data_IF_721371955642
#
_entry.id   IF_721371955642
#
_cell.length_a   1.000
_cell.length_b   1.000
_cell.length_c   1.000
_cell.angle_alpha   90.00
_cell.angle_beta   90.00
_cell.angle_gamma   90.00
#
_symmetry.space_group_name_H-M   'P 1'
#
loop_
_entity.id
_entity.type
_entity.pdbx_description
1 polymer ?
#
# COMPACT_ATOMS: atom_id res chain seq x y z
N UNK A 1 64.39 49.66 -16.99
CA UNK A 1 63.46 48.97 -16.08
C UNK A 1 64.10 47.90 -14.46
N UNK A 2 64.09 48.74 -13.48
CA UNK A 2 63.94 48.04 -11.88
C UNK A 2 62.89 48.01 -11.70
N UNK A 3 62.88 46.32 -11.23
CA UNK A 3 61.40 46.04 -10.48
C UNK A 3 61.41 45.97 -9.18
N UNK A 4 61.09 46.17 -8.46
CA UNK A 4 60.73 46.50 -6.80
C UNK A 4 60.31 45.51 -6.44
N UNK A 5 60.44 44.86 -5.09
CA UNK A 5 60.27 43.96 -4.53
C UNK A 5 58.47 44.19 -3.81
N UNK A 6 58.25 45.34 -4.15
CA UNK A 6 56.87 45.91 -3.75
C UNK A 6 55.65 45.83 -5.17
N UNK A 7 56.63 44.82 -6.41
CA UNK A 7 55.52 44.78 -7.20
C UNK A 7 54.80 43.47 -7.42
N UNK A 8 55.12 42.75 -6.37
CA UNK A 8 53.99 41.46 -5.93
C UNK A 8 53.20 41.61 -5.16
N UNK A 9 51.87 41.44 -5.41
CA UNK A 9 51.15 40.92 -3.99
C UNK A 9 51.09 39.44 -3.57
N UNK A 10 51.01 39.68 -2.30
CA UNK A 10 51.05 38.86 -1.44
C UNK A 10 50.31 37.56 -1.71
N UNK A 11 50.77 36.57 -2.23
CA UNK A 11 49.68 34.98 -2.63
C UNK A 11 49.03 34.45 -0.92
N UNK A 12 48.00 34.82 -0.90
CA UNK A 12 47.61 33.99 0.44
C UNK A 12 47.28 32.28 0.32
N UNK A 13 48.13 31.57 0.69
CA UNK A 13 48.69 30.45 0.83
C UNK A 13 47.40 29.93 1.84
N UNK A 14 46.13 29.28 1.20
CA UNK A 14 45.54 28.77 2.38
C UNK A 14 45.92 27.41 3.19
N UNK A 15 46.03 27.89 4.28
CA UNK A 15 46.61 26.63 5.31
C UNK A 15 45.90 25.07 4.83
N UNK A 16 46.60 24.51 4.65
CA UNK A 16 46.28 23.00 4.94
C UNK A 16 46.16 22.09 5.73
N UNK A 17 44.82 22.27 6.41
CA UNK A 17 44.51 21.08 7.43
C UNK A 17 45.43 20.12 7.57
N UNK A 18 46.42 19.76 7.99
CA UNK A 18 46.67 17.97 8.29
C UNK A 18 45.58 17.43 9.33
N UNK A 19 45.03 16.67 8.68
CA UNK A 19 44.67 15.69 10.01
C UNK A 19 45.69 14.40 10.22
N UNK A 20 46.01 14.17 11.75
CA UNK A 20 46.81 13.49 12.18
C UNK A 20 46.80 11.80 11.58
N UNK A 21 47.61 11.17 11.57
CA UNK A 21 47.97 9.86 10.83
C UNK A 21 46.80 8.92 11.77
N UNK A 22 45.92 8.23 11.64
CA UNK A 22 44.79 7.51 12.06
C UNK A 22 45.68 6.18 12.77
N UNK A 23 46.02 5.53 14.11
CA UNK A 23 46.43 4.42 14.61
C UNK A 23 45.76 2.91 14.06
N UNK A 24 46.57 2.76 13.32
CA UNK A 24 46.02 1.54 13.00
C UNK A 24 46.21 0.50 14.22
N UNK A 25 44.97 -0.12 14.71
CA UNK A 25 45.19 -1.31 15.77
C UNK A 25 45.85 -2.12 15.16
N UNK A 26 46.90 -2.89 15.83
CA UNK A 26 47.31 -4.14 15.77
C UNK A 26 46.61 -5.48 15.84
N UNK A 27 45.71 -6.40 14.73
CA UNK A 27 45.36 -7.65 14.72
C UNK A 27 46.52 -8.29 14.28
N UNK A 28 47.42 -9.35 15.30
CA UNK A 28 47.93 -10.43 14.89
C UNK A 28 46.48 -11.71 14.65
N UNK A 29 47.11 -11.90 13.37
CA UNK A 29 46.57 -13.41 13.20
C UNK A 29 47.22 -13.71 12.03
N UNK A 30 48.38 -15.12 12.40
CA UNK A 30 49.25 -15.89 11.54
C UNK A 30 47.70 -16.54 10.41
N UNK A 31 47.85 -16.31 9.20
CA UNK A 31 48.25 -17.65 8.05
C UNK A 31 48.16 -17.56 6.69
N UNK A 32 49.11 -17.92 6.16
CA UNK A 32 49.57 -17.81 4.40
C UNK A 32 50.36 -16.59 3.58
N UNK A 33 51.45 -17.39 3.79
CA UNK A 33 51.98 -16.28 3.16
C UNK A 33 51.86 -16.28 1.51
N UNK A 34 50.72 -15.43 1.39
CA UNK A 34 50.02 -14.99 0.28
C UNK A 34 51.27 -13.96 -0.76
N UNK A 35 52.23 -14.78 -1.29
CA UNK A 35 53.06 -14.94 -2.59
C UNK A 35 52.25 -13.86 -3.16
N UNK A 36 52.03 -12.71 -3.16
CA UNK A 36 51.32 -11.55 -4.33
C UNK A 36 52.65 -12.08 -5.28
N UNK A 37 51.85 -12.13 -6.36
CA UNK A 37 52.75 -11.93 -8.19
C UNK A 37 53.48 -10.72 -8.00
N UNK A 38 55.04 -10.99 -8.28
CA UNK A 38 55.39 -9.65 -8.69
C UNK A 38 54.66 -8.47 -9.50
N UNK A 39 54.47 -7.56 -9.72
CA UNK A 39 53.71 -7.17 -10.82
C UNK A 39 54.25 -7.12 -12.24
N UNK A 40 53.48 -6.76 -13.16
CA UNK A 40 54.43 -6.78 -14.64
C UNK A 40 55.78 -6.35 -14.53
N UNK A 41 56.08 -4.97 -13.35
CA UNK A 41 57.38 -4.39 -13.73
C UNK A 41 58.63 -4.95 -12.94
N UNK A 42 58.46 -5.80 -12.57
CA UNK A 42 59.73 -7.21 -11.65
C UNK A 42 60.10 -6.59 -10.36
N UNK A 43 61.26 -7.31 -9.84
CA UNK A 43 61.34 -7.34 -8.92
C UNK A 43 62.22 -5.85 -8.25
N UNK A 44 62.75 -5.62 -9.38
CA UNK A 44 63.63 -4.29 -9.60
C UNK A 44 62.67 -3.60 -8.83
N UNK A 45 61.76 -2.93 -9.78
CA UNK A 45 60.59 -1.87 -9.56
C UNK A 45 60.05 -1.95 -8.16
N UNK A 46 59.67 -3.03 -7.63
CA UNK A 46 59.51 -3.15 -6.56
C UNK A 46 60.35 -2.58 -5.14
N UNK A 47 61.30 -3.30 -5.30
CA UNK A 47 62.55 -2.64 -4.60
C UNK A 47 62.60 -1.24 -4.63
N UNK A 48 62.88 -0.59 -5.92
CA UNK A 48 62.83 0.77 -6.07
C UNK A 48 62.09 1.61 -5.12
N UNK A 49 60.84 1.31 -5.51
CA UNK A 49 59.68 2.20 -4.61
C UNK A 49 59.79 1.74 -3.27
N UNK A 50 59.99 0.41 -2.53
CA UNK A 50 60.51 0.79 -1.24
C UNK A 50 61.76 1.67 -0.70
N UNK A 51 62.43 1.58 -1.48
CA UNK A 51 63.78 2.56 -1.27
C UNK A 51 63.33 4.18 -1.09
N UNK A 52 62.10 4.60 -1.69
CA UNK A 52 61.49 5.83 -1.66
C UNK A 52 61.40 6.15 -3.52
N UNK A 53 61.85 5.85 -4.58
CA UNK A 53 62.21 6.45 -5.81
C UNK A 53 60.70 6.13 -6.39
N UNK A 54 60.20 7.30 -6.96
CA UNK A 54 58.81 7.61 -7.71
C UNK A 54 59.07 7.00 -8.97
N UNK A 55 58.11 6.37 -9.52
CA UNK A 55 58.39 6.01 -11.41
C UNK A 55 57.93 7.51 -12.00
N UNK A 56 58.79 6.86 -13.46
CA UNK A 56 58.72 8.32 -14.04
C UNK A 56 59.95 9.25 -13.45
N UNK A 57 60.65 9.30 -12.68
CA UNK A 57 61.67 10.20 -12.08
C UNK A 57 62.90 9.73 -11.94
N UNK A 58 64.00 10.98 -12.02
CA UNK A 58 65.10 10.35 -12.16
C UNK A 58 66.30 10.05 -10.60
N UNK A 59 66.94 9.29 -10.74
CA UNK A 59 67.47 9.11 -9.38
C UNK A 59 68.40 10.47 -8.76
N UNK A 60 68.00 10.42 -7.38
CA UNK A 60 68.61 11.68 -6.89
C UNK A 60 68.80 12.18 -5.72
N UNK A 61 69.33 12.91 -5.02
CA UNK A 61 68.20 13.93 -4.13
C UNK A 61 67.19 14.96 -4.60
N UNK A 62 67.34 15.00 -5.93
CA UNK A 62 66.52 16.19 -5.95
C UNK A 62 65.82 15.77 -7.59
N UNK A 63 65.85 14.12 -7.83
CA UNK A 63 65.25 13.81 -8.94
C UNK A 63 65.90 14.13 -10.53
N UNK A 64 67.19 14.55 -10.12
CA UNK A 64 67.94 14.84 -11.24
C UNK A 64 68.73 13.88 -12.05
N UNK A 65 68.86 13.28 -11.73
CA UNK A 65 69.23 11.88 -12.94
C UNK A 65 68.48 11.34 -14.15
N UNK A 66 69.29 11.00 -14.55
CA UNK A 66 68.69 10.46 -16.21
C UNK A 66 67.12 9.95 -15.81
N UNK A 67 66.31 9.75 -16.42
CA UNK A 67 65.12 9.30 -16.82
C UNK A 67 65.12 7.31 -17.48
N UNK A 68 65.96 7.45 -18.19
CA UNK A 68 66.26 6.93 -19.28
C UNK A 68 67.76 6.27 -19.96
N UNK A 69 68.25 5.07 -19.92
CA UNK A 69 69.48 4.85 -20.33
C UNK A 69 70.29 5.58 -21.30
N UNK A 70 71.67 5.49 -21.17
CA UNK A 70 71.79 6.65 -22.60
C UNK A 70 71.94 5.45 -23.49
N UNK A 71 71.31 5.44 -24.82
CA UNK A 71 71.50 4.97 -25.96
C UNK A 71 72.85 4.96 -26.73
N UNK A 72 73.43 4.19 -27.03
CA UNK A 72 74.79 3.93 -27.72
C UNK A 72 74.88 3.64 -29.04
N UNK A 73 75.08 4.78 -30.16
CA UNK A 73 74.97 4.30 -31.39
C UNK A 73 76.53 3.55 -31.39
N UNK A 74 75.71 2.44 -31.86
CA UNK A 74 77.00 1.36 -31.78
C UNK A 74 77.82 1.69 -33.31
N UNK A 75 78.73 1.53 -33.68
CA UNK A 75 79.20 1.82 -35.23
C UNK A 75 79.65 0.33 -35.59
N UNK A 76 79.24 0.10 -37.03
CA UNK A 76 79.34 -0.98 -37.25
C UNK A 76 80.49 -1.19 -38.43
N UNK A 77 81.21 -1.96 -38.15
CA UNK A 77 82.29 -2.07 -39.33
C UNK A 77 83.38 -0.44 -39.20
N UNK A 78 84.94 -0.51 -39.97
CA UNK A 78 84.81 0.71 -39.54
C UNK A 78 84.84 2.01 -40.68
N UNK A 79 83.66 2.23 -40.35
CA UNK A 79 83.19 3.55 -40.81
C UNK A 79 83.51 4.61 -39.86
N UNK A 80 83.37 5.75 -41.34
CA UNK A 80 84.01 7.19 -40.79
C UNK A 80 82.67 7.84 -40.06
N UNK A 81 82.75 9.04 -38.84
CA UNK A 81 82.14 9.20 -38.28
C UNK A 81 81.14 10.27 -39.44
N UNK A 82 79.87 10.07 -39.40
CA UNK A 82 78.47 10.49 -40.21
C UNK A 82 77.90 9.83 -41.48
N UNK A 83 79.04 8.69 -41.72
CA UNK A 83 78.61 7.71 -43.15
C UNK A 83 77.33 7.37 -43.55
N UNK A 84 76.17 7.42 -42.06
CA UNK A 84 75.07 6.64 -42.64
C UNK A 84 73.74 8.08 -42.57
N UNK A 85 74.53 9.09 -42.04
CA UNK A 85 73.55 10.41 -42.91
C UNK A 85 74.03 11.02 -44.36
N UNK A 86 75.10 10.29 -44.99
CA UNK A 86 74.68 10.12 -46.54
C UNK A 86 73.37 9.38 -47.25
N UNK A 87 72.22 10.19 -47.46
CA UNK A 87 71.12 9.83 -48.13
C UNK A 87 71.08 9.43 -49.69
N UNK A 88 71.02 8.34 -50.12
CA UNK A 88 70.97 7.52 -51.18
C UNK A 88 70.14 8.92 -52.46
N UNK A 89 69.78 9.74 -52.44
CA UNK A 89 69.17 10.84 -53.52
C UNK A 89 70.76 11.51 -53.69
N UNK A 90 71.02 11.72 -52.96
CA UNK A 90 72.63 12.93 -52.57
C UNK A 90 73.59 12.11 -53.32
N UNK A 91 73.98 10.94 -53.58
CA UNK A 91 75.08 10.34 -54.32
C UNK A 91 74.54 10.36 -55.48
N UNK A 92 73.25 10.20 -56.02
CA UNK A 92 72.59 10.18 -57.47
C UNK A 92 72.48 11.68 -57.88
N UNK A 93 72.55 12.52 -57.15
CA UNK A 93 72.43 14.18 -57.77
C UNK A 93 74.23 14.46 -57.63
N UNK A 94 74.85 14.27 -56.86
CA UNK A 94 76.42 14.61 -56.96
C UNK A 94 77.12 13.36 -58.27
N UNK A 95 76.19 12.41 -58.69
CA UNK A 95 76.89 11.54 -59.62
C UNK A 95 76.29 12.43 -61.06
N UNK A 96 74.80 12.76 -60.90
CA UNK A 96 74.40 13.79 -61.84
C UNK A 96 75.55 14.52 -62.59
N UNK A 97 75.62 15.33 -61.66
CA UNK A 97 76.43 16.82 -61.58
C UNK A 97 78.09 16.75 -62.54
N UNK A 98 78.42 15.17 -62.34
CA UNK A 98 79.70 15.14 -62.48
C UNK A 98 79.31 14.19 -63.95
N UNK A 99 78.37 14.08 -64.27
CA UNK A 99 78.70 13.43 -65.78
C UNK A 99 77.62 13.81 -66.93
N UNK A 100 77.19 15.19 -66.63
CA UNK A 100 76.94 16.43 -67.32
C UNK A 100 77.76 16.58 -68.38
N UNK A 101 79.38 16.33 -68.65
CA UNK A 101 80.16 16.18 -69.71
C UNK A 101 80.84 15.17 -70.28
N UNK A 102 81.02 13.86 -69.97
CA UNK A 102 81.06 12.66 -70.34
C UNK A 102 80.26 11.72 -70.38
N UNK A 103 79.12 11.34 -70.92
CA UNK A 103 78.11 10.29 -70.96
C UNK A 103 78.00 8.96 -71.82
N UNK A 104 79.14 8.35 -71.38
CA UNK A 104 79.25 6.91 -73.03
C UNK A 104 77.81 6.25 -72.62
N UNK A 105 77.09 5.63 -73.64
CA UNK A 105 75.85 4.80 -73.20
C UNK A 105 76.01 3.39 -72.05
N UNK A 106 76.56 2.82 -71.49
CA UNK A 106 76.67 2.14 -70.69
C UNK A 106 76.35 2.83 -69.01
N UNK A 107 76.63 3.99 -69.08
CA UNK A 107 76.51 4.91 -67.72
C UNK A 107 74.92 5.19 -67.82
N UNK A 108 74.43 5.68 -68.94
CA UNK A 108 72.74 5.65 -69.16
C UNK A 108 72.28 4.36 -68.76
N UNK A 109 72.68 3.56 -69.48
CA UNK A 109 71.72 2.42 -68.67
C UNK A 109 71.90 1.82 -67.60
N UNK A 110 72.91 2.27 -66.55
CA UNK A 110 72.86 1.82 -65.09
C UNK A 110 72.43 3.30 -64.56
N UNK A 111 71.83 4.23 -64.97
CA UNK A 111 71.33 5.22 -64.65
C UNK A 111 69.58 4.63 -64.58
N UNK A 112 69.60 3.94 -65.84
CA UNK A 112 67.67 3.62 -66.22
C UNK A 112 67.62 2.71 -65.45
N UNK A 113 68.54 1.44 -65.22
CA UNK A 113 68.55 0.51 -64.31
C UNK A 113 68.45 0.96 -62.72
N UNK A 114 68.76 1.91 -62.38
CA UNK A 114 68.50 2.42 -60.81
C UNK A 114 67.01 3.23 -60.80
N UNK A 115 66.45 4.17 -61.92
CA UNK A 115 65.34 4.49 -62.07
C UNK A 115 64.37 3.43 -61.98
N UNK A 116 64.53 2.35 -62.77
CA UNK A 116 63.49 1.32 -62.88
C UNK A 116 63.62 0.51 -61.28
N UNK A 117 64.40 0.61 -60.53
CA UNK A 117 64.70 -0.35 -59.19
C UNK A 117 63.70 0.51 -58.41
N UNK A 118 64.19 2.51 -58.71
CA UNK A 118 63.28 2.98 -57.52
C UNK A 118 62.07 2.87 -58.25
N UNK A 119 61.38 3.06 -59.11
CA UNK A 119 59.71 2.69 -59.33
C UNK A 119 59.73 1.29 -58.73
N UNK A 120 60.15 0.18 -59.25
CA UNK A 120 60.01 -0.83 -58.19
C UNK A 120 59.62 -0.84 -56.49
N UNK A 121 60.76 -0.04 -56.01
CA UNK A 121 60.81 0.03 -54.58
C UNK A 121 59.62 0.60 -54.04
N UNK A 122 59.64 1.93 -54.85
CA UNK A 122 58.37 3.23 -54.68
C UNK A 122 56.78 2.34 -54.91
N UNK A 123 56.66 1.40 -55.51
CA UNK A 123 55.20 0.12 -55.91
C UNK A 123 55.63 -0.60 -54.64
N UNK A 124 56.31 -1.20 -53.99
CA UNK A 124 56.86 -2.16 -52.66
C UNK A 124 56.21 -0.92 -51.75
N UNK A 125 56.95 -0.06 -51.57
CA UNK A 125 56.58 0.68 -50.46
C UNK A 125 55.19 1.17 -50.53
N UNK A 126 54.36 1.94 -51.51
CA UNK A 126 53.08 1.73 -51.59
C UNK A 126 52.13 0.34 -50.99
N UNK A 127 52.36 -0.22 -51.37
CA UNK A 127 51.69 -1.87 -51.10
C UNK A 127 52.16 -1.66 -49.62
N UNK A 128 53.16 -1.56 -49.20
CA UNK A 128 53.16 -2.18 -47.46
C UNK A 128 52.53 -0.92 -47.08
N UNK A 129 52.40 0.53 -47.31
CA UNK A 129 51.36 1.33 -46.72
C UNK A 129 49.75 1.14 -46.66
N UNK A 130 49.62 0.89 -48.03
CA UNK A 130 48.44 0.65 -48.23
C UNK A 130 47.65 -0.99 -47.21
N UNK A 131 48.67 -2.01 -46.95
CA UNK A 131 48.16 -3.32 -46.31
C UNK A 131 48.34 -2.51 -44.97
N UNK A 132 49.18 -1.53 -44.43
CA UNK A 132 49.54 -1.11 -43.00
C UNK A 132 47.91 -0.26 -42.98
N UNK A 133 47.82 0.51 -43.67
CA UNK A 133 46.41 1.43 -43.45
C UNK A 133 45.01 0.45 -43.39
N UNK A 134 45.12 -0.57 -43.67
CA UNK A 134 44.06 -1.44 -43.67
C UNK A 134 44.36 -2.23 -42.33
N UNK A 135 44.86 -3.03 -42.24
CA UNK A 135 45.53 -3.04 -40.57
C UNK A 135 44.67 -2.13 -39.29
N UNK A 136 45.14 -0.95 -40.03
CA UNK A 136 44.82 0.00 -38.69
C UNK A 136 43.21 0.20 -38.77
N UNK A 137 42.47 0.08 -40.12
CA UNK A 137 41.23 0.38 -40.08
C UNK A 137 40.62 -1.31 -39.32
N UNK A 138 41.41 -2.26 -39.86
CA UNK A 138 40.45 -3.80 -39.22
C UNK A 138 40.51 -3.40 -37.65
N UNK A 139 42.19 -2.57 -37.29
CA UNK A 139 42.14 -3.09 -35.48
C UNK A 139 41.37 -1.55 -35.07
N UNK A 140 41.01 -0.38 -36.09
CA UNK A 140 39.89 0.41 -35.49
C UNK A 140 38.86 -0.21 -35.01
N UNK A 141 38.14 -1.04 -35.81
CA UNK A 141 36.83 -1.90 -36.02
C UNK A 141 36.49 -2.50 -34.68
N UNK A 142 37.76 -3.70 -34.54
CA UNK A 142 37.97 -4.62 -33.42
C UNK A 142 37.94 -3.39 -32.19
N UNK A 143 39.19 -2.32 -32.33
CA UNK A 143 38.69 -1.89 -30.71
C UNK A 143 37.19 -1.13 -30.33
N UNK A 144 36.33 -0.52 -31.58
CA UNK A 144 35.19 -0.21 -31.55
C UNK A 144 34.24 -0.77 -30.96
N UNK A 145 34.33 -2.66 -31.72
CA UNK A 145 33.41 -3.45 -30.98
C UNK A 145 33.87 -4.06 -29.91
N UNK A 146 34.86 -4.23 -29.44
CA UNK A 146 35.44 -4.08 -27.89
C UNK A 146 34.82 -3.26 -26.92
N UNK A 147 35.28 -2.09 -27.37
CA UNK A 147 34.40 -0.59 -26.92
C UNK A 147 33.03 -0.63 -26.31
N UNK A 148 32.14 -1.14 -27.44
CA UNK A 148 31.16 -1.04 -27.08
C UNK A 148 30.35 -2.45 -26.36
N UNK A 149 30.86 -3.58 -26.42
CA UNK A 149 30.67 -4.93 -25.25
C UNK A 149 30.86 -4.20 -24.11
N UNK A 150 32.06 -3.53 -23.81
CA UNK A 150 32.82 -3.33 -22.46
C UNK A 150 31.45 -2.40 -22.21
N UNK A 151 30.90 -1.13 -22.81
CA UNK A 151 29.99 -0.95 -22.35
C UNK A 151 28.80 -1.02 -22.04
N UNK A 152 28.10 -2.39 -22.86
CA UNK A 152 27.07 -3.00 -21.86
C UNK A 152 26.95 -3.86 -20.73
N UNK A 153 28.60 -4.62 -20.58
CA UNK A 153 28.94 -5.38 -19.94
C UNK A 153 29.07 -3.90 -18.38
N UNK A 154 29.34 -3.13 -18.35
CA UNK A 154 29.57 -2.38 -17.36
C UNK A 154 27.60 -2.04 -17.01
N UNK A 155 27.19 -2.05 -17.72
CA UNK A 155 25.38 -1.71 -17.33
C UNK A 155 25.00 -2.57 -16.83
N UNK A 156 25.05 -3.95 -17.56
CA UNK A 156 24.99 -5.28 -16.31
C UNK A 156 25.41 -5.14 -15.51
N UNK A 157 27.02 -4.85 -14.90
CA UNK A 157 27.43 -4.90 -13.82
C UNK A 157 26.79 -3.80 -12.65
N UNK A 158 26.24 -2.80 -13.02
CA UNK A 158 25.66 -1.90 -12.33
C UNK A 158 24.20 -2.51 -11.87
N UNK A 159 23.45 -2.82 -12.91
CA UNK A 159 21.84 -3.90 -12.71
C UNK A 159 22.37 -4.71 -11.51
N UNK A 160 23.08 -5.67 -11.89
CA UNK A 160 23.61 -6.88 -10.95
C UNK A 160 23.62 -6.35 -9.70
N UNK A 161 24.63 -5.02 -9.03
CA UNK A 161 25.07 -4.67 -8.27
C UNK A 161 24.09 -3.86 -7.42
N UNK A 162 22.69 -3.42 -7.93
CA UNK A 162 21.93 -3.12 -7.60
C UNK A 162 20.97 -3.89 -7.13
N UNK A 163 20.55 -5.20 -7.55
CA UNK A 163 20.12 -6.32 -7.11
C UNK A 163 20.47 -6.92 -5.86
N UNK A 164 21.74 -7.21 -5.94
CA UNK A 164 22.47 -7.38 -4.45
C UNK A 164 22.33 -6.79 -3.45
N UNK A 165 22.75 -5.61 -3.76
CA UNK A 165 22.34 -4.24 -2.51
C UNK A 165 21.00 -4.33 -2.12
N UNK A 166 19.95 -4.72 -2.74
CA UNK A 166 18.46 -5.13 -2.57
C UNK A 166 18.49 -6.28 -1.44
N UNK A 167 19.12 -7.18 -2.22
CA UNK A 167 19.16 -8.82 -1.59
C UNK A 167 19.60 -8.65 -0.25
N UNK A 168 21.01 -7.94 -0.10
CA UNK A 168 21.12 -8.04 1.37
C UNK A 168 20.45 -6.89 2.74
N UNK A 169 19.90 -5.63 1.39
CA UNK A 169 19.27 -5.37 3.13
C UNK A 169 17.97 -5.90 2.94
N UNK A 170 17.32 -7.20 2.26
CA UNK A 170 16.10 -7.60 2.56
C UNK A 170 16.61 -8.68 3.52
N UNK A 171 17.88 -9.43 3.53
CA UNK A 171 18.33 -10.17 4.37
C UNK A 171 18.52 -9.90 6.29
N UNK A 172 18.92 -8.83 6.08
CA UNK A 172 18.76 -7.86 7.50
C UNK A 172 17.78 -7.75 8.11
N UNK A 173 16.71 -6.91 7.06
CA UNK A 173 15.30 -6.76 7.71
C UNK A 173 14.48 -8.09 8.44
N UNK A 174 14.45 -9.27 7.55
CA UNK A 174 14.38 -10.83 7.36
C UNK A 174 14.73 -11.32 8.82
N UNK A 175 16.21 -11.04 9.23
CA UNK A 175 16.62 -11.40 10.56
C UNK A 175 16.22 -10.58 11.69
N UNK A 176 15.82 -9.57 11.22
CA UNK A 176 15.46 -8.64 12.65
C UNK A 176 13.66 -8.92 12.79
N UNK A 177 12.87 -8.92 11.56
CA UNK A 177 11.72 -9.72 11.62
C UNK A 177 11.77 -11.16 12.70
N UNK A 178 12.40 -11.82 12.31
CA UNK A 178 12.66 -13.27 12.84
C UNK A 178 13.25 -12.77 14.28
N UNK A 179 14.09 -12.26 14.77
CA UNK A 179 14.65 -12.05 16.00
C UNK A 179 13.62 -11.46 17.23
N UNK A 180 12.85 -10.24 15.97
CA UNK A 180 12.36 -9.74 16.62
C UNK A 180 10.73 -10.46 17.32
N UNK A 181 10.13 -11.02 16.03
CA UNK A 181 9.23 -12.50 16.42
C UNK A 181 9.48 -13.23 17.61
N UNK A 182 10.61 -13.97 17.85
CA UNK A 182 11.10 -14.58 18.91
C UNK A 182 10.62 -13.63 20.91
N UNK A 183 10.85 -12.55 19.80
CA UNK A 183 10.44 -12.13 21.71
C UNK A 183 9.52 -11.30 21.69
N UNK A 184 8.29 -11.59 21.11
CA UNK A 184 6.59 -11.34 21.76
C UNK A 184 6.24 -12.24 21.88
N UNK A 185 6.26 -12.15 23.47
CA UNK A 185 5.41 -13.02 24.67
C UNK A 185 4.36 -12.11 24.59
N UNK A 186 3.89 -10.66 24.57
CA UNK A 186 2.78 -10.04 25.32
C UNK A 186 2.21 -9.32 24.20
N UNK A 187 1.38 -8.41 24.35
CA UNK A 187 0.71 -7.14 23.46
C UNK A 187 1.93 -5.87 23.34
N UNK A 188 2.33 -5.85 24.37
CA UNK A 188 3.42 -4.44 24.66
C UNK A 188 4.62 -4.80 23.74
N UNK A 189 5.17 -5.63 23.68
CA UNK A 189 6.01 -6.48 22.86
C UNK A 189 5.57 -5.89 21.22
N UNK A 190 4.32 -6.95 21.17
CA UNK A 190 3.60 -6.77 19.64
C UNK A 190 3.60 -4.88 19.43
N UNK A 191 3.29 -4.32 20.22
CA UNK A 191 3.14 -2.74 19.73
C UNK A 191 4.85 -2.57 19.72
N UNK A 192 5.10 -2.36 20.19
CA UNK A 192 6.69 -1.77 20.20
C UNK A 192 7.10 -2.62 19.20
N UNK A 193 7.42 -3.71 18.81
CA UNK A 193 7.66 -4.04 17.20
C UNK A 193 7.28 -3.64 15.84
N UNK A 194 5.72 -3.49 15.92
CA UNK A 194 4.90 -2.87 15.05
C UNK A 194 5.19 -1.57 14.39
N UNK A 195 5.64 -0.46 15.51
CA UNK A 195 6.17 0.53 15.93
C UNK A 195 7.71 0.65 15.02
N UNK A 196 8.41 -0.20 15.59
CA UNK A 196 9.71 -0.30 14.87
C UNK A 196 9.75 -0.16 13.52
N UNK A 197 9.30 -1.56 13.19
CA UNK A 197 8.69 -1.72 11.49
C UNK A 197 8.42 -0.51 10.95
N UNK A 198 7.06 0.10 11.53
CA UNK A 198 6.84 1.51 10.68
C UNK A 198 8.17 2.72 10.64
N UNK A 199 9.01 2.70 11.38
CA UNK A 199 10.31 3.11 11.54
C UNK A 199 11.22 3.28 10.42
N UNK A 200 11.35 1.92 9.90
CA UNK A 200 11.96 1.40 9.09
C UNK A 200 12.68 2.16 7.81
N UNK A 201 13.46 3.12 7.96
CA UNK A 201 14.15 3.85 6.82
C UNK A 201 14.94 3.48 5.56
N UNK A 202 14.97 1.84 5.69
CA UNK A 202 15.75 1.41 4.79
C UNK A 202 15.43 1.16 3.54
N UNK A 203 14.18 0.91 3.20
CA UNK A 203 13.59 0.49 2.29
C UNK A 203 12.69 2.04 1.49
N UNK A 204 12.92 2.37 -0.13
CA UNK A 204 12.28 3.09 -0.64
C UNK A 204 10.92 3.21 -0.55
N UNK A 205 10.22 4.05 -0.80
CA UNK A 205 8.75 4.16 -0.64
C UNK A 205 7.60 3.15 -1.67
N UNK A 206 8.34 2.41 -2.37
CA UNK A 206 7.84 1.08 -3.00
C UNK A 206 7.86 0.13 -2.86
N UNK A 207 9.23 -0.04 -2.28
CA UNK A 207 9.41 -1.40 -2.10
C UNK A 207 9.31 -1.60 -0.10
N UNK A 208 8.84 -0.33 0.45
CA UNK A 208 8.59 -0.34 1.30
C UNK A 208 7.06 -1.40 1.60
N UNK A 209 6.20 -1.33 0.79
CA UNK A 209 4.72 -1.31 1.31
C UNK A 209 4.52 -3.18 1.63
N UNK A 210 5.20 -3.77 0.88
CA UNK A 210 4.89 -5.34 0.42
C UNK A 210 5.39 -6.29 1.76
N UNK A 211 6.80 -5.48 2.18
CA UNK A 211 7.46 -5.72 3.50
C UNK A 211 6.92 -5.21 4.30
N UNK A 212 6.41 -4.28 4.55
CA UNK A 212 5.74 -3.58 5.89
C UNK A 212 4.51 -5.01 6.70
N UNK A 213 3.65 -4.80 5.02
CA UNK A 213 2.33 -5.49 5.49
C UNK A 213 2.65 -6.84 5.77
N UNK A 214 3.58 -7.65 5.14
CA UNK A 214 3.70 -9.20 5.76
C UNK A 214 4.71 -9.06 6.93
N UNK A 215 5.24 -7.96 7.12
CA UNK A 215 6.49 -7.82 8.19
C UNK A 215 5.05 -7.48 9.75
N UNK A 216 4.04 -6.78 9.62
CA UNK A 216 3.05 -6.31 10.51
C UNK A 216 2.29 -7.78 10.43
N UNK A 217 1.69 -8.10 9.66
CA UNK A 217 0.46 -9.47 9.47
C UNK A 217 1.80 -10.61 10.34
N UNK A 218 2.92 -11.11 9.94
CA UNK A 218 3.53 -11.77 10.74
C UNK A 218 3.72 -12.05 12.40
N UNK A 219 3.80 -10.17 12.87
CA UNK A 219 4.07 -9.81 13.98
C UNK A 219 2.46 -10.29 15.03
N UNK A 220 1.90 -9.48 13.85
CA UNK A 220 0.21 -9.94 14.68
C UNK A 220 -0.08 -11.54 15.12
N UNK A 221 -0.12 -11.82 13.85
CA UNK A 221 -0.24 -13.36 13.48
C UNK A 221 0.37 -13.79 15.31
N UNK A 222 1.59 -13.64 15.46
CA UNK A 222 2.63 -14.07 16.54
C UNK A 222 2.03 -13.93 17.98
N UNK A 223 1.72 -12.30 17.74
CA UNK A 223 0.50 -12.17 19.21
C UNK A 223 -0.35 -13.25 19.34
N UNK A 224 -0.95 -13.10 18.54
CA UNK A 224 -2.43 -13.78 18.58
C UNK A 224 -2.35 -15.30 18.56
N UNK A 225 -1.04 -15.87 18.65
CA UNK A 225 -1.00 -17.24 18.70
C UNK A 225 -0.46 -17.28 20.31
N UNK A 226 -0.20 -16.67 20.91
CA UNK A 226 0.58 -16.47 22.46
C UNK A 226 -0.69 -16.17 23.29
N UNK A 227 -1.55 -15.52 22.77
CA UNK A 227 -3.01 -14.87 23.34
C UNK A 227 -3.67 -15.94 23.31
N UNK A 228 -3.77 -17.33 22.46
CA UNK A 228 -4.82 -18.36 22.06
C UNK A 228 -5.18 -19.08 23.24
N UNK A 229 -4.27 -18.81 24.48
CA UNK A 229 -4.88 -20.06 26.01
C UNK A 229 -5.49 -18.93 26.03
N UNK A 230 -5.29 -17.28 26.33
CA UNK A 230 -6.88 -16.50 27.25
C UNK A 230 -8.04 -16.36 26.40
N UNK A 231 -7.62 -16.79 24.79
CA UNK A 231 -9.04 -16.76 24.16
C UNK A 231 -10.04 -18.17 24.50
N UNK A 232 -9.43 -19.24 24.89
CA UNK A 232 -10.15 -20.10 25.06
C UNK A 232 -10.50 -20.04 26.22
N UNK A 233 -9.63 -20.19 27.15
CA UNK A 233 -10.42 -19.42 28.89
C UNK A 233 -11.60 -18.48 28.72
N UNK A 234 -11.72 -17.85 27.59
CA UNK A 234 -12.19 -16.41 27.72
C UNK A 234 -13.70 -16.99 27.55
N UNK A 235 -14.11 -18.09 26.13
CA UNK A 235 -14.70 -18.35 25.40
C UNK A 235 -15.27 -19.19 26.52
N UNK A 236 -14.98 -19.89 27.34
CA UNK A 236 -15.29 -20.61 28.22
C UNK A 236 -16.17 -20.01 29.19
N UNK A 237 -15.82 -18.61 29.66
CA UNK A 237 -15.63 -18.07 30.79
C UNK A 237 -17.00 -17.38 30.75
N UNK A 238 -17.86 -17.08 29.72
CA UNK A 238 -19.20 -16.41 29.21
C UNK A 238 -19.42 -15.56 29.98
N UNK A 239 -18.08 -14.38 30.70
CA UNK A 239 -18.49 -13.33 31.34
C UNK A 239 -18.64 -11.95 30.66
N UNK A 240 -17.80 -11.74 29.31
CA UNK A 240 -17.85 -10.64 29.17
C UNK A 240 -17.97 -10.45 27.19
N UNK A 241 -18.40 -9.61 26.31
CA UNK A 241 -18.32 -9.28 25.17
C UNK A 241 -17.22 -8.92 24.71
N UNK A 242 -16.11 -8.61 26.00
CA UNK A 242 -14.67 -8.21 25.72
C UNK A 242 -13.86 -8.87 24.91
N UNK A 243 -13.52 -9.18 23.63
CA UNK A 243 -12.36 -10.10 23.75
C UNK A 243 -11.22 -9.73 23.69
N UNK A 244 -10.09 -10.84 24.27
CA UNK A 244 -9.15 -10.55 24.13
C UNK A 244 -7.75 -9.93 23.77
N UNK A 245 -8.29 -9.97 22.60
CA UNK A 245 -7.56 -9.16 21.49
C UNK A 245 -7.83 -7.90 21.36
N UNK A 246 -9.15 -7.38 21.36
CA UNK A 246 -9.63 -5.61 21.45
C UNK A 246 -8.72 -4.66 22.12
N UNK A 247 -7.78 -4.99 23.38
CA UNK A 247 -6.77 -3.86 23.94
C UNK A 247 -5.70 -4.11 22.88
N UNK A 248 -5.11 -4.81 22.25
CA UNK A 248 -4.40 -5.09 21.31
C UNK A 248 -4.67 -4.31 19.56
N UNK A 249 -5.80 -4.56 19.25
CA UNK A 249 -6.28 -3.78 18.70
C UNK A 249 -6.52 -2.53 18.28
N UNK A 250 -7.11 -1.93 19.56
CA UNK A 250 -7.42 -0.51 19.82
C UNK A 250 -6.05 0.31 19.78
N UNK A 251 -4.93 -0.80 20.56
CA UNK A 251 -3.62 0.25 20.63
C UNK A 251 -2.95 0.16 19.45
N UNK A 252 -2.89 -0.89 18.27
CA UNK A 252 -2.23 -0.71 17.18
C UNK A 252 -3.03 0.21 16.42
N UNK A 253 -4.22 0.31 16.37
CA UNK A 253 -4.88 1.32 15.63
C UNK A 253 -4.83 2.64 15.82
N UNK A 254 -4.05 3.20 16.91
CA UNK A 254 -3.48 4.66 17.44
C UNK A 254 -2.37 5.48 16.39
N UNK A 255 -1.92 4.09 16.09
CA UNK A 255 -0.26 4.25 15.11
C UNK A 255 -0.90 4.92 14.05
N UNK A 256 -1.10 6.46 13.89
CA UNK A 256 -1.49 7.19 12.91
C UNK A 256 -0.94 6.77 11.19
N UNK A 257 -1.11 5.74 10.37
CA UNK A 257 -0.70 5.15 9.59
C UNK A 257 -1.48 4.43 8.63
N UNK A 258 -1.64 5.07 7.33
CA UNK A 258 -2.98 4.47 6.33
C UNK A 258 -2.84 3.00 6.25
N UNK A 259 -1.51 2.58 5.91
CA UNK A 259 -1.28 1.16 5.30
C UNK A 259 -1.31 0.84 6.55
N UNK A 260 -0.86 0.83 7.90
CA UNK A 260 -1.14 0.06 8.78
C UNK A 260 -2.63 -0.37 9.03
N UNK A 261 -3.19 0.84 9.62
CA UNK A 261 -4.58 0.72 9.60
C UNK A 261 -5.62 -0.04 8.74
N UNK A 262 -4.83 -0.37 7.55
CA UNK A 262 -5.92 -1.49 6.51
C UNK A 262 -5.37 -2.57 6.95
N UNK A 263 -3.81 -3.11 7.33
CA UNK A 263 -3.54 -4.15 7.57
C UNK A 263 -4.54 -4.83 8.86
N UNK A 264 -3.90 -4.19 10.16
CA UNK A 264 -5.16 -4.36 11.46
C UNK A 264 -6.43 -4.21 11.43
N UNK A 265 -7.32 -3.87 10.09
CA UNK A 265 -8.69 -3.55 10.29
C UNK A 265 -8.88 -4.63 9.41
N UNK A 266 -8.13 -5.41 7.95
CA UNK A 266 -8.20 -6.98 7.26
C UNK A 266 -8.26 -7.94 8.79
N UNK A 267 -7.33 -7.65 10.00
CA UNK A 267 -6.84 -9.05 10.77
C UNK A 267 -8.03 -8.91 11.50
N UNK A 268 -8.74 -7.81 12.11
CA UNK A 268 -9.92 -7.67 12.89
C UNK A 268 -11.41 -7.99 12.70
N UNK A 269 -11.26 -7.82 10.71
CA UNK A 269 -12.63 -8.63 10.22
C UNK A 269 -12.57 -9.61 10.40
N UNK A 270 -11.06 -10.41 9.95
CA UNK A 270 -11.25 -12.09 10.03
C UNK A 270 -11.27 -12.51 11.21
N UNK A 271 -11.22 -12.02 12.13
CA UNK A 271 -11.13 -12.51 13.60
C UNK A 271 -12.56 -12.55 14.25
N UNK A 272 -12.76 -11.56 14.10
CA UNK A 272 -14.39 -10.97 14.59
C UNK A 272 -15.34 -11.33 14.22
N UNK A 273 -15.65 -11.87 12.85
CA UNK A 273 -16.65 -12.28 11.78
C UNK A 273 -16.44 -13.54 12.33
N UNK A 274 -15.60 -14.45 12.30
CA UNK A 274 -15.18 -15.67 12.63
C UNK A 274 -15.59 -16.22 14.19
N UNK A 275 -15.17 -15.49 15.32
CA UNK A 275 -15.88 -15.52 16.56
C UNK A 275 -17.61 -15.07 16.82
N UNK A 276 -17.80 -14.30 15.86
CA UNK A 276 -19.19 -13.81 15.89
C UNK A 276 -20.20 -15.03 15.11
N UNK A 277 -19.44 -15.66 14.00
CA UNK A 277 -19.85 -16.65 13.47
C UNK A 277 -20.15 -17.94 14.35
N UNK A 278 -18.25 -18.43 15.04
CA UNK A 278 -19.07 -19.30 16.13
C UNK A 278 -19.74 -18.98 17.27
N UNK A 279 -19.69 -17.93 17.54
CA UNK A 279 -20.23 -17.65 19.41
C UNK A 279 -21.93 -17.22 19.15
N UNK A 280 -22.24 -17.34 17.72
CA UNK A 280 -23.70 -16.98 17.51
C UNK A 280 -24.63 -18.28 17.35
N UNK A 281 -23.96 -19.45 18.02
CA UNK A 281 -24.51 -20.17 18.13
C UNK A 281 -24.72 -20.94 19.10
N UNK A 282 -23.93 -20.71 19.93
CA UNK A 282 -23.77 -20.66 21.63
C UNK A 282 -24.23 -19.44 22.44
N UNK A 283 -24.37 -18.44 22.22
CA UNK A 283 -24.17 -17.36 22.77
C UNK A 283 -25.81 -16.88 22.61
N UNK A 284 -26.27 -15.82 23.55
CA UNK A 284 -27.54 -15.43 23.46
C UNK A 284 -27.56 -14.07 22.19
N UNK A 285 -28.37 -13.81 21.65
CA UNK A 285 -28.32 -12.39 20.87
C UNK A 285 -27.92 -11.14 21.10
N UNK A 286 -28.34 -10.90 22.53
CA UNK A 286 -27.71 -9.44 23.53
C UNK A 286 -26.02 -9.79 22.96
N UNK A 287 -25.33 -11.00 23.63
CA UNK A 287 -24.21 -10.82 23.95
C UNK A 287 -23.38 -10.66 22.10
N UNK A 288 -24.28 -11.49 20.97
CA UNK A 288 -24.24 -10.49 20.22
C UNK A 288 -24.43 -9.23 19.88
N UNK A 289 -24.74 -8.61 20.04
CA UNK A 289 -25.66 -7.19 19.88
C UNK A 289 -23.92 -6.79 20.33
N UNK A 290 -24.08 -6.55 22.10
CA UNK A 290 -22.84 -5.93 22.63
C UNK A 290 -21.59 -6.55 22.07
N UNK A 291 -20.89 -7.57 21.61
CA UNK A 291 -20.05 -7.61 20.97
C UNK A 291 -19.46 -6.55 19.58
N UNK A 292 -20.98 -7.03 18.79
CA UNK A 292 -20.52 -6.16 17.23
C UNK A 292 -20.21 -4.31 18.19
N UNK A 293 -21.02 -4.02 18.87
CA UNK A 293 -21.39 -2.48 19.07
C UNK A 293 -19.94 -2.26 19.38
N UNK A 294 -19.22 -3.51 20.68
CA UNK A 294 -17.72 -3.15 21.21
C UNK A 294 -16.47 -2.99 20.25
N UNK A 295 -16.63 -4.13 19.00
CA UNK A 295 -15.83 -4.02 17.83
C UNK A 295 -16.03 -3.31 16.92
N UNK A 296 -17.20 -2.83 16.23
CA UNK A 296 -17.23 -2.03 15.01
C UNK A 296 -16.18 -1.39 14.81
N UNK A 297 -15.81 0.03 15.59
CA UNK A 297 -14.81 0.63 15.39
C UNK A 297 -13.22 0.35 14.91
N UNK A 298 -12.92 -1.12 15.18
CA UNK A 298 -11.96 -1.50 15.26
C UNK A 298 -11.94 -1.98 13.65
N UNK A 299 -13.35 -2.05 12.92
CA UNK A 299 -13.46 -3.18 11.70
C UNK A 299 -13.26 -1.79 10.62
N UNK A 300 -13.01 -2.75 9.60
CA UNK A 300 -13.14 -1.81 8.00
C UNK A 300 -14.97 -1.86 7.54
N UNK A 301 -15.01 -1.34 6.74
CA UNK A 301 -16.69 -0.75 6.01
C UNK A 301 -17.07 -2.04 5.65
N UNK A 302 -16.27 -3.10 4.77
CA UNK A 302 -16.49 -4.15 4.22
C UNK A 302 -16.65 -4.92 5.29
N UNK A 303 -15.70 -5.69 6.40
CA UNK A 303 -15.77 -6.02 7.69
C UNK A 303 -17.13 -6.01 8.23
N UNK A 304 -18.06 -4.91 8.13
CA UNK A 304 -19.10 -4.47 8.82
C UNK A 304 -20.20 -4.90 8.15
N UNK A 305 -19.95 -4.62 6.64
CA UNK A 305 -21.16 -5.37 5.47
C UNK A 305 -21.62 -6.97 6.36
N UNK A 306 -19.73 -7.57 6.19
CA UNK A 306 -20.20 -9.47 6.06
C UNK A 306 -20.88 -9.57 7.57
N UNK A 307 -20.76 -8.80 8.80
CA UNK A 307 -21.17 -9.06 9.90
C UNK A 307 -23.03 -8.80 10.19
N UNK A 308 -23.58 -7.64 9.15
CA UNK A 308 -24.49 -7.21 8.85
C UNK A 308 -25.59 -8.76 8.41
N UNK A 309 -24.68 -9.88 7.33
CA UNK A 309 -25.00 -10.72 6.78
C UNK A 309 -25.50 -11.92 7.80
N UNK A 310 -24.27 -11.69 8.70
CA UNK A 310 -24.60 -13.15 9.92
C UNK A 310 -25.91 -12.44 11.11
N UNK A 311 -25.77 -11.04 11.13
CA UNK A 311 -27.35 -10.42 11.97
C UNK A 311 -28.57 -10.88 11.02
N UNK A 312 -28.53 -11.10 9.84
CA UNK A 312 -29.97 -12.05 9.68
C UNK A 312 -30.13 -13.15 9.15
N UNK A 313 -28.91 -14.12 9.95
CA UNK A 313 -29.24 -15.63 10.72
C UNK A 313 -29.73 -15.48 11.72
N UNK A 314 -28.95 -14.53 12.85
CA UNK A 314 -29.24 -14.32 14.34
C UNK A 314 -30.91 -14.03 14.37
N UNK A 315 -31.09 -13.28 13.43
CA UNK A 315 -32.89 -12.70 13.65
C UNK A 315 -33.58 -13.81 13.14
N UNK A 316 -33.44 -14.89 12.64
CA UNK A 316 -34.22 -16.03 12.79
C UNK A 316 -34.59 -16.92 13.85
N UNK A 317 -33.29 -16.51 15.36
CA UNK A 317 -33.63 -16.98 16.01
C UNK A 317 -34.66 -15.73 17.12
N UNK A 318 -35.00 -16.76 18.00
CA UNK A 318 -36.05 -15.75 19.22
C UNK A 318 -35.29 -15.23 19.70
N UNK A 319 -36.09 -13.10 19.68
CA UNK A 319 -35.07 -12.08 19.77
C UNK A 319 -36.75 -11.29 20.88
N UNK A 320 -35.77 -10.40 21.37
CA UNK A 320 -36.97 -9.31 22.59
C UNK A 320 -36.80 -8.47 21.75
N UNK A 321 -37.87 -7.88 22.08
CA UNK A 321 -38.22 -6.53 21.22
C UNK A 321 -36.88 -5.31 21.41
N UNK A 322 -36.54 -5.41 22.79
CA UNK A 322 -35.05 -4.38 22.59
C UNK A 322 -34.29 -4.78 21.64
N UNK A 323 -33.99 -6.30 21.66
CA UNK A 323 -32.68 -6.78 20.91
C UNK A 323 -33.18 -6.67 19.38
N UNK A 324 -34.48 -6.60 19.14
CA UNK A 324 -34.97 -6.22 17.96
C UNK A 324 -34.73 -4.58 16.88
N UNK A 325 -35.42 -3.80 18.43
CA UNK A 325 -34.79 -2.36 18.40
C UNK A 325 -33.57 -2.29 17.93
N UNK A 326 -32.48 -2.86 18.85
CA UNK A 326 -31.00 -2.51 18.42
C UNK A 326 -30.24 -3.18 17.07
N UNK A 327 -30.85 -4.30 16.66
CA UNK A 327 -30.65 -4.89 15.37
C UNK A 327 -31.09 -3.80 14.26
N UNK A 328 -32.19 -3.45 14.54
CA UNK A 328 -32.41 -2.77 13.50
C UNK A 328 -31.52 -1.21 13.46
N UNK A 329 -30.84 -1.12 14.40
CA UNK A 329 -30.13 0.02 13.85
C UNK A 329 -28.81 -0.75 13.54
N UNK A 330 -28.19 -1.81 13.80
CA UNK A 330 -27.82 -2.36 13.20
C UNK A 330 -27.55 -2.53 11.60
N UNK A 331 -28.52 -3.31 11.44
CA UNK A 331 -28.37 -3.90 9.92
C UNK A 331 -28.47 -2.42 9.08
N UNK A 332 -29.23 -1.35 9.72
CA UNK A 332 -29.47 0.35 8.81
C UNK A 332 -30.37 -0.30 7.70
N UNK A 333 -30.55 -1.27 6.72
CA UNK A 333 -31.08 -1.42 5.76
C UNK A 333 -32.56 -2.14 6.23
N UNK A 334 -33.14 -1.91 5.56
CA UNK A 334 -34.93 -2.80 5.90
C UNK A 334 -35.18 -4.42 5.78
N UNK A 335 -35.28 -5.02 6.76
CA UNK A 335 -35.14 -6.48 7.04
C UNK A 335 -36.77 -6.86 7.15
N UNK A 336 -37.27 -7.53 6.31
CA UNK A 336 -38.62 -8.39 6.30
C UNK A 336 -38.86 -8.58 7.51
N UNK A 337 -37.66 -10.09 7.95
CA UNK A 337 -38.14 -11.20 9.00
C UNK A 337 -38.40 -9.77 10.44
N UNK A 338 -37.15 -9.09 10.83
CA UNK A 338 -37.59 -8.20 11.48
C UNK A 338 -38.48 -7.32 11.93
N UNK A 339 -39.10 -6.75 10.52
CA UNK A 339 -40.03 -6.09 10.35
C UNK A 339 -41.65 -6.93 11.09
N UNK A 340 -41.73 -8.25 10.69
CA UNK A 340 -42.61 -9.10 10.78
C UNK A 340 -42.39 -9.57 12.33
N UNK A 341 -40.93 -9.51 13.34
CA UNK A 341 -41.26 -9.69 14.69
C UNK A 341 -41.73 -8.44 15.23
N UNK A 342 -41.25 -7.13 14.64
CA UNK A 342 -41.04 -6.04 15.65
C UNK A 342 -43.10 -5.33 15.79
N UNK A 343 -43.59 -6.15 14.02
CA UNK A 343 -45.27 -5.45 14.03
C UNK A 343 -45.53 -6.55 14.89
N UNK A 344 -45.54 -8.42 15.17
CA UNK A 344 -46.09 -9.33 16.29
C UNK A 344 -45.88 -8.33 17.69
N UNK A 345 -44.43 -8.12 17.89
CA UNK A 345 -44.26 -7.60 19.40
C UNK A 345 -45.19 -6.38 19.67
N UNK A 346 -45.71 -5.72 18.44
CA UNK A 346 -46.56 -3.85 18.79
C UNK A 346 -47.63 -4.50 19.13
N UNK A 347 -48.13 -5.61 18.38
CA UNK A 347 -49.74 -5.98 18.25
C UNK A 347 -49.85 -6.66 19.52
N UNK A 348 -48.91 -7.46 19.88
CA UNK A 348 -49.09 -7.89 21.72
C UNK A 348 -49.05 -6.82 22.75
N UNK A 349 -48.14 -6.03 22.64
CA UNK A 349 -47.80 -4.92 23.64
C UNK A 349 -49.69 -4.70 24.29
N UNK A 350 -49.96 -3.64 22.44
CA UNK A 350 -51.41 -3.48 22.79
C UNK A 350 -52.88 -4.54 23.12
N UNK A 351 -52.74 -5.67 22.73
CA UNK A 351 -53.48 -6.43 23.17
C UNK A 351 -53.78 -6.71 24.64
N UNK A 352 -52.10 -6.50 25.23
CA UNK A 352 -52.32 -6.64 27.09
C UNK A 352 -52.32 -5.19 27.43
N UNK A 353 -52.34 -4.50 26.82
CA UNK A 353 -52.98 -2.96 27.35
C UNK A 353 -51.30 -2.23 27.85
N UNK A 354 -50.13 -2.65 27.31
CA UNK A 354 -49.10 -2.24 27.39
C UNK A 354 -48.56 -0.96 26.76
N UNK A 355 -49.21 -0.43 26.57
CA UNK A 355 -49.22 1.28 25.79
C UNK A 355 -47.87 2.15 25.50
N UNK A 356 -48.01 2.07 27.16
CA UNK A 356 -46.81 3.35 27.61
C UNK A 356 -45.29 2.52 27.11
N UNK A 357 -45.22 1.51 27.09
CA UNK A 357 -43.98 0.68 26.51
C UNK A 357 -43.93 1.49 24.97
N UNK A 358 -44.63 1.28 23.79
CA UNK A 358 -44.75 2.03 22.74
C UNK A 358 -44.17 3.06 22.68
N UNK A 359 -45.06 4.05 23.64
CA UNK A 359 -45.10 5.46 23.40
C UNK A 359 -43.83 6.17 23.76
N UNK A 360 -43.13 4.98 24.82
CA UNK A 360 -41.72 5.66 25.48
C UNK A 360 -40.69 5.33 24.64
N UNK A 361 -40.69 4.11 23.87
CA UNK A 361 -39.88 3.70 22.66
C UNK A 361 -39.67 5.12 21.69
N UNK A 362 -40.75 5.12 20.82
CA UNK A 362 -41.26 6.38 20.23
C UNK A 362 -40.43 7.27 20.34
N UNK A 363 -40.66 8.33 21.55
CA UNK A 363 -39.76 9.15 22.09
C UNK A 363 -38.76 8.93 21.99
N UNK A 364 -37.86 7.97 22.44
CA UNK A 364 -36.72 7.79 22.67
C UNK A 364 -36.02 6.92 21.69
N UNK A 365 -36.56 6.83 20.75
CA UNK A 365 -35.82 6.47 19.64
C UNK A 365 -35.55 7.03 18.22
N UNK A 366 -34.76 6.78 17.20
CA UNK A 366 -34.37 7.40 15.88
C UNK A 366 -35.91 7.59 15.37
N UNK A 367 -35.37 8.18 14.29
CA UNK A 367 -36.58 8.63 13.30
C UNK A 367 -36.88 7.50 12.54
N UNK A 368 -36.11 6.34 12.31
CA UNK A 368 -36.43 5.00 11.31
C UNK A 368 -37.11 4.15 12.14
N UNK A 369 -37.02 4.05 13.85
CA UNK A 369 -37.69 3.28 14.58
C UNK A 369 -38.92 3.77 14.80
N UNK A 370 -39.01 5.00 14.98
CA UNK A 370 -40.01 6.28 14.66
C UNK A 370 -41.29 5.33 13.61
N UNK A 371 -41.00 5.50 12.68
CA UNK A 371 -41.44 5.36 11.21
C UNK A 371 -42.09 4.12 11.20
N UNK A 372 -41.12 3.38 11.56
CA UNK A 372 -41.21 1.75 12.05
C UNK A 372 -42.47 1.57 13.00
N UNK A 373 -42.80 2.09 13.99
CA UNK A 373 -43.53 1.71 14.87
C UNK A 373 -44.68 2.30 14.39
N UNK A 374 -45.20 3.70 13.53
CA UNK A 374 -46.39 4.00 13.02
C UNK A 374 -46.82 3.35 11.92
N UNK A 375 -45.84 2.88 11.11
CA UNK A 375 -46.43 2.00 10.11
C UNK A 375 -46.73 0.98 10.87
N UNK A 376 -46.56 0.20 11.76
CA UNK A 376 -46.70 -1.26 12.23
C UNK A 376 -48.22 -0.87 12.94
N UNK A 377 -48.31 0.05 13.88
CA UNK A 377 -49.70 0.38 14.41
C UNK A 377 -50.79 0.85 13.38
N UNK A 378 -50.30 1.25 12.26
CA UNK A 378 -51.63 1.73 11.21
C UNK A 378 -51.83 0.85 10.27
N UNK A 379 -50.48 -0.29 10.22
CA UNK A 379 -51.16 -1.55 9.49
C UNK A 379 -51.51 -2.57 10.03
N UNK A 380 -51.81 -2.30 11.34
CA UNK A 380 -52.82 -3.30 12.42
C UNK A 380 -54.04 -2.43 12.32
N UNK A 381 -54.26 -1.01 12.63
CA UNK A 381 -55.36 -0.45 12.43
C UNK A 381 -56.12 -0.65 11.18
N UNK A 382 -55.67 -1.06 9.85
CA UNK A 382 -56.04 -1.49 8.61
C UNK A 382 -56.38 -3.01 9.07
N UNK A 383 -55.28 -3.76 9.49
CA UNK A 383 -56.40 -5.18 9.67
C UNK A 383 -57.56 -5.55 10.54
N UNK A 384 -57.26 -4.64 11.79
CA UNK A 384 -58.79 -4.69 12.22
C UNK A 384 -60.29 -4.29 11.38
N UNK A 385 -59.78 -3.02 10.41
CA UNK A 385 -60.80 -2.62 9.56
C UNK A 385 -60.91 -4.01 8.48
N UNK A 386 -60.19 -4.68 8.38
CA UNK A 386 -60.78 -5.60 7.04
C UNK A 386 -60.88 -6.71 7.78
N UNK A 387 -61.18 -7.25 9.07
CA UNK A 387 -61.24 -8.43 9.74
C UNK A 387 -63.23 -7.61 10.48
N UNK A 388 -63.50 -6.75 9.96
CA UNK A 388 -64.78 -5.42 10.22
C UNK A 388 -64.94 -5.43 11.96
N UNK A 389 -63.36 -5.18 12.91
CA UNK A 389 -63.35 -4.74 13.79
C UNK A 389 -63.20 -3.36 13.93
N UNK A 390 -64.27 -2.46 13.81
CA UNK A 390 -64.08 -1.34 13.60
C UNK A 390 -64.02 -0.52 15.14
N UNK A 391 -64.70 -0.77 16.34
CA UNK A 391 -65.28 -0.20 17.17
C UNK A 391 -63.14 -0.30 17.71
N UNK A 392 -62.83 -1.42 18.04
CA UNK A 392 -61.26 -1.94 18.29
C UNK A 392 -60.47 -1.23 17.27
N UNK A 393 -60.36 -1.30 16.30
CA UNK A 393 -59.56 0.22 15.21
C UNK A 393 -59.77 1.51 16.17
N UNK A 394 -60.64 2.39 16.13
CA UNK A 394 -60.76 3.01 16.38
C UNK A 394 -60.55 3.54 18.07
N UNK A 395 -60.24 2.55 18.96
CA UNK A 395 -59.86 2.37 19.88
C UNK A 395 -57.76 2.68 20.09
N UNK A 396 -57.69 1.63 19.22
CA UNK A 396 -56.37 1.65 19.19
C UNK A 396 -55.39 3.31 18.57
N UNK A 397 -57.01 3.60 17.35
CA UNK A 397 -56.29 5.00 17.09
C UNK A 397 -55.87 5.63 17.79
N UNK A 398 -57.07 5.64 19.15
CA UNK A 398 -57.12 6.60 19.86
C UNK A 398 -55.68 6.69 21.20
N UNK A 399 -55.44 5.44 21.34
CA UNK A 399 -53.97 5.16 22.00
C UNK A 399 -53.40 6.03 21.16
N UNK A 400 -53.17 6.02 19.90
CA UNK A 400 -52.12 6.67 19.52
C UNK A 400 -52.19 7.74 18.84
N UNK A 401 -53.48 8.46 19.14
CA UNK A 401 -53.66 9.42 18.60
C UNK A 401 -52.71 10.76 18.19
N UNK A 402 -52.41 10.91 19.23
CA UNK A 402 -50.53 12.10 19.34
C UNK A 402 -49.55 11.46 18.18
N UNK A 403 -49.88 10.69 17.69
CA UNK A 403 -48.08 9.87 17.61
C UNK A 403 -48.62 10.21 15.99
N UNK A 404 -49.83 10.67 15.47
CA UNK A 404 -50.02 10.84 13.90
C UNK A 404 -50.59 11.68 13.50
N UNK A 405 -50.24 12.19 11.81
CA UNK A 405 -50.56 13.26 11.20
C UNK A 405 -52.14 13.74 11.48
N UNK A 406 -52.54 14.74 11.36
CA UNK A 406 -54.02 15.16 11.41
C UNK A 406 -54.89 14.34 9.97
N UNK A 407 -54.04 14.19 9.11
CA UNK A 407 -54.71 14.02 7.53
C UNK A 407 -54.66 12.38 7.52
N UNK A 408 -53.69 11.89 8.90
CA UNK A 408 -53.34 10.03 8.64
C UNK A 408 -54.56 9.83 9.40
N UNK A 409 -54.80 10.95 11.26
CA UNK A 409 -56.16 10.06 11.93
C UNK A 409 -57.11 10.02 11.10
N UNK A 410 -57.10 11.52 10.25
CA UNK A 410 -59.07 12.01 9.28
C UNK A 410 -59.11 10.55 8.83
N UNK A 411 -58.39 10.30 7.84
CA UNK A 411 -58.31 8.77 6.92
C UNK A 411 -58.71 7.83 6.97
N UNK A 412 -57.84 7.46 8.29
CA UNK A 412 -58.22 5.90 9.46
C UNK A 412 -59.42 6.22 9.80
N UNK A 413 -60.53 6.96 10.77
CA UNK A 413 -61.55 7.44 10.70
C UNK A 413 -62.71 7.53 9.89
N UNK A 414 -62.22 8.02 8.16
CA UNK A 414 -63.05 7.67 7.39
C UNK A 414 -63.32 6.26 6.41
N UNK A 415 -62.19 5.71 6.22
CA UNK A 415 -61.89 4.04 6.16
C UNK A 415 -62.90 3.60 7.15
N UNK A 416 -62.62 3.86 8.54
CA UNK A 416 -63.73 2.75 9.26
C UNK A 416 -65.27 2.89 9.34
N UNK A 417 -65.50 4.10 8.90
CA UNK A 417 -67.14 4.74 8.57
C UNK A 417 -67.34 3.79 7.49
N UNK A 418 -66.80 4.33 6.07
CA UNK A 418 -67.19 3.42 4.90
C UNK A 418 -67.37 2.07 5.17
N UNK A 419 -66.15 1.28 5.63
CA UNK A 419 -66.25 -0.13 5.75
C UNK A 419 -67.56 -0.43 7.00
N UNK A 420 -68.16 0.54 7.80
CA UNK A 420 -69.15 0.14 9.20
C UNK A 420 -70.59 0.32 7.90
N UNK A 421 -70.61 1.26 7.29
CA UNK A 421 -71.60 1.47 6.13
C UNK A 421 -71.83 -0.16 5.48
N UNK A 422 -70.85 -0.55 4.93
CA UNK A 422 -70.96 -2.02 4.23
C UNK A 422 -71.07 -2.77 4.68
N UNK A 423 -70.62 -3.53 6.43
CA UNK A 423 -71.28 -4.12 7.97
C UNK A 423 -72.61 -4.03 7.86
N UNK A 424 -72.79 -2.67 7.69
CA UNK A 424 -74.71 -3.34 8.02
C UNK A 424 -75.26 -3.57 6.81
N UNK A 425 -75.26 -3.12 5.67
CA UNK A 425 -75.84 -3.41 4.87
C UNK A 425 -75.64 -5.05 4.50
N UNK A 426 -74.71 -5.90 5.13
CA UNK A 426 -74.18 -7.31 4.73
C UNK A 426 -74.36 -8.23 6.00
N UNK A 427 -75.64 -7.63 7.06
CA UNK A 427 -76.04 -8.83 7.75
C UNK A 427 -77.25 -8.12 8.57
N UNK A 428 -78.38 -9.11 8.81
CA UNK A 428 -79.29 -8.46 9.64
C UNK A 428 -79.16 -8.14 11.21
N UNK A 429 -78.90 -7.48 11.56
CA UNK A 429 -78.96 -6.35 12.78
C UNK A 429 -80.16 -5.91 13.22
N UNK A 430 -80.72 -5.98 14.69
CA UNK A 430 -81.74 -5.28 14.88
C UNK A 430 -81.07 -3.45 15.16
N UNK A 431 -82.64 -2.85 15.25
CA UNK A 431 -82.12 -1.42 15.15
C UNK A 431 -81.54 -1.00 16.47
N UNK A 432 -81.76 -1.54 17.26
CA UNK A 432 -81.42 -1.30 19.02
C UNK A 432 -79.63 -1.66 19.10
N UNK A 433 -79.52 -2.78 18.23
CA UNK A 433 -78.17 -3.25 17.62
C UNK A 433 -77.61 -1.95 17.27
N UNK A 434 -77.91 -1.64 16.04
CA UNK A 434 -76.84 -0.97 15.12
C UNK A 434 -76.83 1.03 16.17
N UNK A 435 -77.97 1.62 16.84
CA UNK A 435 -78.47 2.62 17.26
C UNK A 435 -76.79 2.54 18.49
N UNK A 436 -76.97 1.13 19.36
CA UNK A 436 -75.73 0.82 19.92
C UNK A 436 -74.28 0.93 19.34
N UNK A 437 -74.49 0.46 18.00
CA UNK A 437 -73.22 0.63 17.92
C UNK A 437 -72.71 2.03 17.31
N UNK A 438 -73.36 2.73 16.72
CA UNK A 438 -73.41 4.26 16.54
C UNK A 438 -73.24 4.72 17.30
N UNK A 439 -73.53 4.82 18.90
CA UNK A 439 -73.31 5.30 19.83
C UNK A 439 -71.81 5.46 20.69
N UNK A 440 -72.01 3.77 20.42
CA UNK A 440 -69.69 3.63 20.93
C UNK A 440 -68.73 4.09 19.70
N UNK A 441 -69.50 3.67 18.37
CA UNK A 441 -68.39 4.52 17.37
C UNK A 441 -68.15 5.70 17.49
N UNK A 442 -69.12 7.02 17.67
CA UNK A 442 -69.68 8.13 17.55
C UNK A 442 -68.65 8.54 18.96
N UNK A 443 -68.73 8.27 20.10
CA UNK A 443 -68.02 8.48 21.07
C UNK A 443 -66.36 8.21 20.88
N UNK A 444 -66.08 7.46 20.19
CA UNK A 444 -64.61 7.28 20.15
C UNK A 444 -64.22 8.23 18.87
N UNK A 445 -64.69 9.11 18.55
CA UNK A 445 -64.38 10.05 17.07
C UNK A 445 -63.92 11.67 18.34
N UNK A 446 -62.81 11.95 18.30
CA UNK A 446 -62.50 13.30 19.01
C UNK A 446 -63.14 14.05 18.12
N UNK A 447 -63.62 15.04 18.60
CA UNK A 447 -64.62 16.44 18.26
C UNK A 447 -63.45 17.26 17.43
N UNK A 448 -62.28 17.53 17.51
CA UNK A 448 -61.20 17.96 17.05
C UNK A 448 -60.67 17.12 15.67
N UNK A 449 -61.50 16.25 15.61
CA UNK A 449 -60.93 15.28 14.18
C UNK A 449 -61.88 15.28 13.32
N UNK A 450 -63.28 16.21 13.79
CA UNK A 450 -64.29 16.37 12.52
C UNK A 450 -63.78 17.24 11.72
N UNK A 451 -63.90 16.18 10.45
CA UNK A 451 -64.06 17.77 9.27
C UNK A 451 -64.90 16.95 8.34
N UNK A 452 -66.06 18.31 7.36
CA UNK A 452 -66.55 17.96 6.62
C UNK A 452 -66.97 16.44 6.01
N UNK A 453 -65.79 15.91 5.74
CA UNK A 453 -65.84 14.79 5.01
C UNK A 453 -65.96 13.54 5.93
N UNK A 454 -65.63 13.85 7.39
CA UNK A 454 -66.40 12.71 8.16
C UNK A 454 -67.89 12.55 9.00
N UNK A 455 -67.98 14.25 9.08
CA UNK A 455 -68.84 14.49 8.96
C UNK A 455 -70.31 14.02 7.74
N UNK A 456 -69.88 14.25 7.28
CA UNK A 456 -71.04 13.36 5.49
C UNK A 456 -70.87 11.99 5.68
N UNK A 457 -69.63 10.90 6.15
CA UNK A 457 -70.17 9.80 6.42
C UNK A 457 -70.23 9.51 7.57
N UNK A 458 -70.80 9.71 8.65
CA UNK A 458 -71.14 9.95 10.04
C UNK A 458 -72.80 10.23 10.10
N UNK A 459 -73.41 11.13 8.78
CA UNK A 459 -74.35 11.31 8.24
C UNK A 459 -74.93 10.03 7.78
N UNK A 460 -74.30 10.16 6.42
CA UNK A 460 -74.81 8.98 5.83
C UNK A 460 -75.00 7.14 6.59
N UNK A 461 -74.03 7.17 7.54
CA UNK A 461 -74.56 6.12 8.50
C UNK A 461 -75.53 5.68 9.41
N UNK A 462 -75.83 7.60 9.53
CA UNK A 462 -77.37 7.49 10.35
C UNK A 462 -78.53 7.20 9.47
N UNK A 463 -78.27 8.10 7.99
CA UNK A 463 -79.61 7.77 7.46
C UNK A 463 -79.90 5.93 7.27
N UNK A 464 -78.50 5.45 6.69
CA UNK A 464 -79.04 4.03 6.31
C UNK A 464 -79.54 3.66 7.76
N UNK A 465 -79.06 3.88 8.84
CA UNK A 465 -79.49 2.96 9.79
C UNK A 465 -81.46 3.24 10.11
N UNK A 466 -81.71 4.47 9.75
CA UNK A 466 -83.04 4.84 9.70
C UNK A 466 -83.66 4.80 9.05
N UNK A 467 -82.87 3.94 7.55
CA UNK A 467 -83.49 3.75 6.51
C UNK A 467 -83.93 2.14 6.66
N UNK A 468 -83.27 1.28 7.56
CA UNK A 468 -84.19 0.00 7.97
C UNK A 468 -85.20 0.29 8.87
N UNK A 469 -85.58 1.10 8.95
CA UNK A 469 -87.15 1.49 10.03
C UNK A 469 -88.08 1.53 8.99
#
# INVERSE_FOLDING_TARGET
MQFSIDDFDPVKRKKKVTKPPLKKKKTDTLSKSEISPISVGGIGEEMLKVLGWSEGKGAGKFEQGIEQPIEINQSNERCGINEHLINPQTNVEMKLKHYGKDATNEKIEEMIMLEERMKDIEIKINEKKQNIQDDIQRSKQKISKLASQAAINEEEIERKNKEINLYEKGKIIFQEIREGMEGIIDQEECIRFVERIYKWKVLSHFERKDVIEFSIQKVIERALEEMQLNVIVWKKSNKTSVNPYFELFSRLLMIKDYLIKEIIQKQCDTIFIQFLKEMSNEKSVKWCIDYYNLNKELMSEEGINKIKLIFNEIIKREITFEEIIQIEVILDTPNEVLEKKFFKNIIQFIEMNQIPIIKEVYKTQSSKIQILILNSIKSYIYQLIQNNQIIQSLKVLNYFINMFSLEIQQNIIIDCLKKSSFIINSKPYSLDELYIFYIQLRSLIPNELLCPSIENELRSLLSLIELLL
#
